data_IF_659347009034
#
_entry.id   IF_659347009034
#
_cell.length_a   1.000
_cell.length_b   1.000
_cell.length_c   1.000
_cell.angle_alpha   90.00
_cell.angle_beta   90.00
_cell.angle_gamma   90.00
#
_symmetry.space_group_name_H-M   'P 1'
#
loop_
_entity.id
_entity.type
_entity.pdbx_description
1 polymer ?
#
# COMPACT_ATOMS: atom_id res chain seq x y z
N UNK A 1 12.37 -28.92 -3.51
CA UNK A 1 11.94 -27.29 -3.54
C UNK A 1 13.41 -26.72 -4.55
N UNK A 2 12.94 -26.17 -5.65
CA UNK A 2 13.11 -25.74 -6.54
C UNK A 2 14.56 -24.64 -5.74
N UNK A 3 15.53 -24.28 -7.03
CA UNK A 3 16.38 -23.32 -6.67
C UNK A 3 16.19 -21.89 -6.85
N UNK A 4 15.03 -21.59 -6.63
CA UNK A 4 14.54 -19.97 -6.76
C UNK A 4 13.72 -20.03 -6.03
N UNK A 5 13.00 -21.05 -5.55
CA UNK A 5 12.03 -21.32 -4.01
C UNK A 5 13.34 -21.58 -2.73
N UNK A 6 13.91 -21.72 -2.81
CA UNK A 6 14.95 -21.73 -1.99
C UNK A 6 15.69 -20.33 -1.59
N UNK A 7 16.32 -20.24 -2.75
CA UNK A 7 16.84 -18.49 -2.81
C UNK A 7 15.70 -17.40 -2.08
N UNK A 8 14.50 -17.70 -2.30
CA UNK A 8 13.27 -16.83 -1.96
C UNK A 8 13.13 -16.71 -0.62
N UNK A 9 12.81 -18.12 -0.50
CA UNK A 9 12.85 -18.67 1.29
C UNK A 9 14.34 -18.05 1.90
N UNK A 10 15.04 -17.98 1.72
CA UNK A 10 16.13 -17.61 2.38
C UNK A 10 16.33 -15.43 2.51
N UNK A 11 15.71 -14.96 1.58
CA UNK A 11 15.64 -13.65 1.53
C UNK A 11 14.51 -13.73 2.41
N UNK A 12 13.55 -14.22 2.42
CA UNK A 12 12.23 -14.05 3.46
C UNK A 12 12.75 -14.19 5.12
N UNK A 13 13.76 -15.72 5.37
CA UNK A 13 14.20 -15.88 6.51
C UNK A 13 14.89 -14.47 7.12
N UNK A 14 15.99 -14.31 6.30
CA UNK A 14 17.02 -13.03 6.51
C UNK A 14 16.28 -11.90 6.81
N UNK A 15 15.11 -11.58 6.18
CA UNK A 15 14.17 -10.45 6.40
C UNK A 15 13.67 -10.54 7.83
N UNK A 16 12.70 -11.83 8.05
CA UNK A 16 12.10 -11.94 9.06
C UNK A 16 13.12 -11.79 10.30
N UNK A 17 14.50 -11.95 10.10
CA UNK A 17 14.98 -11.51 11.62
C UNK A 17 15.40 -10.22 11.66
N UNK A 18 15.50 -9.60 10.63
CA UNK A 18 15.51 -8.12 11.35
C UNK A 18 14.19 -7.56 12.24
N UNK A 19 13.56 -8.29 12.68
CA UNK A 19 12.32 -8.30 13.41
C UNK A 19 12.18 -8.64 14.44
N UNK A 20 13.70 -9.36 14.81
CA UNK A 20 13.43 -10.28 16.52
C UNK A 20 13.85 -9.35 17.59
N UNK A 21 13.66 -7.84 17.65
CA UNK A 21 13.92 -7.03 18.69
C UNK A 21 12.39 -5.78 18.06
N UNK A 22 11.65 -6.42 17.54
CA UNK A 22 10.56 -5.30 16.87
C UNK A 22 11.21 -4.78 15.76
N UNK A 23 11.34 -3.18 15.07
CA UNK A 23 11.76 -2.45 14.73
C UNK A 23 13.17 -2.23 14.87
N UNK A 24 13.68 -2.52 15.94
CA UNK A 24 14.98 -2.00 16.19
C UNK A 24 16.11 -2.52 15.90
N UNK A 25 16.10 -3.87 15.69
CA UNK A 25 17.12 -4.12 14.75
C UNK A 25 17.39 -4.07 13.17
N UNK A 26 16.34 -3.48 12.46
CA UNK A 26 16.08 -3.07 11.27
C UNK A 26 17.12 -1.64 11.48
N UNK A 27 16.53 -0.77 12.34
CA UNK A 27 16.57 0.61 12.44
C UNK A 27 18.33 0.34 12.95
N UNK A 28 18.63 0.10 13.49
CA UNK A 28 20.78 -0.74 13.79
C UNK A 28 21.10 -0.66 12.89
N UNK A 29 20.47 -1.59 11.85
CA UNK A 29 21.94 -1.55 10.83
C UNK A 29 21.59 -0.67 9.51
N UNK A 30 20.90 0.54 9.76
CA UNK A 30 20.93 1.69 8.79
C UNK A 30 21.86 2.83 9.25
N UNK A 31 22.25 3.34 8.34
CA UNK A 31 23.30 4.41 8.75
C UNK A 31 23.01 5.72 8.72
N UNK A 32 21.65 5.63 7.55
CA UNK A 32 20.93 7.35 7.79
C UNK A 32 20.20 7.46 8.72
N UNK A 33 20.38 8.53 9.66
CA UNK A 33 19.69 8.65 10.78
C UNK A 33 18.47 9.45 10.63
N UNK A 34 18.26 9.97 9.43
CA UNK A 34 17.17 10.78 9.17
C UNK A 34 16.07 9.50 8.62
N UNK A 35 16.25 8.28 7.67
CA UNK A 35 15.93 7.52 7.56
C UNK A 35 15.01 6.37 8.75
N UNK A 36 16.23 6.45 9.64
CA UNK A 36 15.84 5.72 11.10
C UNK A 36 14.51 6.16 11.55
N UNK A 37 14.41 7.87 11.43
CA UNK A 37 13.44 8.64 11.90
C UNK A 37 12.00 8.56 11.37
N UNK A 38 12.15 8.32 10.09
CA UNK A 38 10.76 7.96 9.08
C UNK A 38 10.47 6.46 9.18
N UNK A 39 11.47 5.56 9.41
CA UNK A 39 11.05 4.24 9.35
C UNK A 39 10.28 3.52 10.67
N UNK A 40 10.71 4.42 11.79
CA UNK A 40 9.94 4.44 13.27
C UNK A 40 9.05 5.43 13.11
N UNK A 41 8.40 5.92 12.59
CA UNK A 41 7.18 7.08 12.65
C UNK A 41 6.46 6.25 11.48
N UNK A 42 6.85 5.45 10.39
CA UNK A 42 6.12 4.35 9.95
C UNK A 42 5.66 3.33 10.61
N UNK A 43 6.70 2.83 11.05
CA UNK A 43 6.18 1.46 11.94
C UNK A 43 5.32 1.69 13.33
N UNK A 44 5.39 3.23 13.81
CA UNK A 44 4.08 3.45 14.85
C UNK A 44 2.92 3.62 14.22
N UNK A 45 2.86 3.50 12.91
CA UNK A 45 1.33 4.01 12.17
C UNK A 45 1.31 2.31 11.96
N UNK A 46 1.92 1.11 11.63
CA UNK A 46 1.63 -0.30 11.44
C UNK A 46 1.68 -0.42 12.70
N UNK A 47 1.90 -0.27 13.81
CA UNK A 47 1.74 -1.06 15.48
C UNK A 47 0.48 -0.66 15.89
N UNK A 48 -0.04 1.07 15.53
CA UNK A 48 -1.17 0.78 15.13
C UNK A 48 -2.76 0.29 14.83
N UNK A 49 -2.00 0.23 13.34
CA UNK A 49 -2.92 -0.80 12.53
C UNK A 49 -3.33 -2.01 12.88
N UNK A 50 -1.56 -2.83 13.42
CA UNK A 50 -2.13 -4.08 13.92
C UNK A 50 -2.37 -4.13 15.43
N UNK A 51 -2.53 -3.21 15.77
CA UNK A 51 -2.87 -3.25 17.04
C UNK A 51 -1.71 -3.89 18.19
N UNK A 52 -0.47 -4.09 17.75
CA UNK A 52 0.67 -4.44 18.29
C UNK A 52 1.34 -4.80 17.00
N UNK A 53 3.09 -4.89 18.04
CA UNK A 53 3.95 -4.85 17.48
C UNK A 53 4.42 -6.46 16.88
N UNK A 54 5.18 -6.24 15.59
CA UNK A 54 5.76 -7.48 14.97
C UNK A 54 7.02 -8.00 15.76
N UNK A 55 6.97 -9.31 16.09
CA UNK A 55 8.48 -10.17 16.04
C UNK A 55 8.06 -11.20 15.58
N UNK A 56 10.12 -11.06 15.17
CA UNK A 56 9.77 -12.57 15.14
C UNK A 56 11.20 -13.83 15.84
N UNK A 57 10.73 -14.12 16.51
CA UNK A 57 11.64 -15.32 17.32
C UNK A 57 11.57 -16.74 17.29
N UNK A 58 12.65 -17.47 17.11
CA UNK A 58 12.81 -19.12 16.98
C UNK A 58 12.23 -19.50 15.73
N UNK A 59 12.23 -19.21 14.89
CA UNK A 59 11.43 -19.47 13.44
C UNK A 59 10.24 -19.26 13.75
N UNK A 60 9.42 -18.18 14.68
CA UNK A 60 8.12 -18.23 14.66
C UNK A 60 7.79 -16.72 15.09
N UNK A 61 6.72 -16.13 14.12
CA UNK A 61 6.33 -14.74 13.92
C UNK A 61 4.58 -14.59 15.00
N UNK A 62 4.94 -13.51 15.65
CA UNK A 62 4.12 -12.70 16.50
C UNK A 62 4.03 -11.36 16.37
N UNK A 63 2.61 -11.21 16.70
CA UNK A 63 1.85 -9.63 17.05
C UNK A 63 2.05 -9.63 19.16
N UNK A 64 2.66 -8.93 19.21
CA UNK A 64 2.84 -8.31 20.81
C UNK A 64 1.63 -7.16 20.94
N UNK A 65 0.36 -7.21 21.53
CA UNK A 65 -0.50 -6.54 21.44
C UNK A 65 -0.21 -5.49 22.34
N UNK A 66 -0.89 -4.29 21.90
CA UNK A 66 -0.12 -2.84 22.39
C UNK A 66 -1.86 -2.95 24.28
N UNK A 67 -0.61 -2.24 24.71
CA UNK A 67 -1.22 -2.47 26.92
C UNK A 67 -1.57 -3.71 27.38
N UNK A 68 -0.40 -4.90 26.41
CA UNK A 68 -0.58 -6.28 27.49
C UNK A 68 0.75 -6.94 26.66
N UNK A 69 0.96 -7.91 27.89
CA UNK A 69 2.49 -8.48 27.46
C UNK A 69 1.72 -10.02 26.79
N UNK A 70 0.67 -9.94 25.91
CA UNK A 70 -0.01 -11.24 25.48
C UNK A 70 0.54 -10.96 23.74
N UNK A 71 1.16 -12.07 23.56
CA UNK A 71 1.62 -12.89 22.17
C UNK A 71 0.53 -13.66 21.50
N UNK A 72 0.28 -12.82 20.28
CA UNK A 72 -0.41 -13.61 19.44
C UNK A 72 0.53 -14.11 18.54
N UNK A 73 0.33 -15.72 17.94
CA UNK A 73 0.76 -16.25 16.80
C UNK A 73 0.19 -15.40 15.57
N UNK A 74 1.23 -15.01 14.41
CA UNK A 74 0.47 -14.53 12.65
C UNK A 74 -0.38 -15.11 12.57
N UNK A 75 -0.30 -16.45 12.64
CA UNK A 75 -1.60 -17.79 11.85
C UNK A 75 -2.78 -17.58 12.72
N UNK A 76 -3.10 -16.79 13.89
CA UNK A 76 -4.42 -16.49 14.67
C UNK A 76 -4.87 -15.21 14.58
N UNK A 77 -4.02 -14.04 13.75
CA UNK A 77 -4.78 -12.62 13.66
C UNK A 77 -5.33 -12.65 12.63
N UNK A 78 -6.15 -11.73 12.13
CA UNK A 78 -6.81 -12.13 11.38
C UNK A 78 -6.56 -11.62 9.68
N UNK A 79 -7.26 -12.38 8.83
CA UNK A 79 -6.61 -12.29 7.55
C UNK A 79 -6.26 -10.79 6.77
N UNK A 80 -6.98 -10.00 6.98
CA UNK A 80 -6.77 -8.94 7.01
C UNK A 80 -5.09 -8.16 7.46
N UNK A 81 -5.17 -8.64 8.65
CA UNK A 81 -4.20 -8.12 9.47
C UNK A 81 -2.51 -9.24 8.67
N UNK A 82 -2.90 -9.92 8.50
CA UNK A 82 -2.03 -10.87 8.15
C UNK A 82 -1.29 -10.01 6.34
N UNK A 83 -2.47 -9.72 6.16
CA UNK A 83 -2.07 -9.42 4.39
C UNK A 83 -0.73 -7.87 4.42
N UNK A 84 -1.50 -7.40 5.55
CA UNK A 84 -0.91 -5.60 5.59
C UNK A 84 0.34 -6.16 5.94
N UNK A 85 0.63 -7.02 7.36
CA UNK A 85 1.83 -7.20 7.89
C UNK A 85 2.87 -7.61 7.14
N UNK A 86 2.33 -8.49 6.35
CA UNK A 86 3.72 -8.99 4.74
C UNK A 86 4.11 -8.10 4.21
N UNK A 87 2.85 -7.20 3.42
CA UNK A 87 3.48 -6.04 2.33
C UNK A 87 4.08 -5.17 3.24
N UNK A 88 3.65 -4.96 4.59
CA UNK A 88 4.31 -3.53 5.24
C UNK A 88 5.93 -4.01 5.98
N UNK A 89 5.81 -5.10 6.29
CA UNK A 89 7.16 -5.48 6.94
C UNK A 89 8.23 -5.76 5.59
N UNK A 90 7.61 -6.35 4.82
CA UNK A 90 8.71 -6.81 3.61
C UNK A 90 9.33 -5.59 2.92
N UNK A 91 7.96 -4.83 2.46
CA UNK A 91 8.71 -2.84 2.40
C UNK A 91 9.68 -2.33 3.50
N UNK A 92 9.65 -2.47 4.67
CA UNK A 92 10.44 -1.93 5.97
C UNK A 92 11.99 -3.10 5.69
N UNK A 93 12.06 -4.09 5.47
CA UNK A 93 13.07 -4.76 5.38
C UNK A 93 13.82 -4.45 4.07
N UNK A 94 13.05 -3.90 3.21
CA UNK A 94 13.91 -3.80 2.01
C UNK A 94 14.87 -2.47 1.74
N UNK A 95 14.55 -1.53 3.17
CA UNK A 95 15.08 -0.58 3.76
C UNK A 95 16.86 -1.04 3.92
N UNK A 96 16.97 -2.45 4.32
CA UNK A 96 18.30 -2.71 5.04
C UNK A 96 19.01 -3.82 3.63
N UNK A 97 18.41 -4.04 3.01
CA UNK A 97 18.92 -4.51 2.05
C UNK A 97 19.97 -3.08 0.94
N UNK A 98 21.20 -3.83 1.32
CA UNK A 98 22.04 -2.61 0.12
C UNK A 98 22.08 -2.87 -1.28
N UNK A 99 21.08 -1.83 -2.01
CA UNK A 99 20.89 -2.00 -3.18
C UNK A 99 20.05 -0.66 -3.64
N UNK A 100 20.68 -0.19 -4.73
CA UNK A 100 19.92 1.32 -4.88
C UNK A 100 18.73 1.14 -5.60
N UNK A 101 17.45 1.43 -5.39
CA UNK A 101 16.33 1.63 -6.14
C UNK A 101 15.78 0.74 -6.53
N UNK A 102 15.28 -0.17 -5.64
CA UNK A 102 14.59 -1.67 -6.05
C UNK A 102 12.91 -1.40 -7.00
N UNK A 103 12.63 -2.35 -7.56
CA UNK A 103 11.55 -2.34 -8.35
C UNK A 103 10.89 -3.29 -8.11
N UNK A 104 9.29 -2.95 -6.92
CA UNK A 104 8.94 -4.33 -6.73
C UNK A 104 7.36 -3.96 -7.53
N UNK A 105 6.86 -5.26 -7.20
CA UNK A 105 5.48 -5.75 -8.03
C UNK A 105 4.84 -6.08 -6.82
N UNK A 106 3.61 -5.61 -6.88
CA UNK A 106 2.75 -6.11 -5.72
C UNK A 106 0.91 -6.19 -6.29
N UNK A 107 0.94 -7.11 -6.47
CA UNK A 107 -0.06 -8.09 -6.82
C UNK A 107 -1.45 -7.58 -5.83
N UNK A 108 -2.18 -7.33 -6.16
CA UNK A 108 -3.73 -7.03 -5.56
C UNK A 108 -3.39 -6.72 -3.79
N UNK A 109 -2.90 -5.50 -3.77
CA UNK A 109 -2.74 -5.51 -2.31
C UNK A 109 -4.05 -5.02 -1.33
N UNK A 110 -5.28 -4.97 -1.71
CA UNK A 110 -6.79 -4.41 -1.15
C UNK A 110 -6.84 -5.62 -0.98
N UNK A 111 -6.46 -7.32 -0.83
CA UNK A 111 -7.07 -8.71 -0.96
C UNK A 111 -7.32 -8.57 0.56
N UNK A 112 -8.76 -9.21 0.79
CA UNK A 112 -9.02 -8.87 1.98
C UNK A 112 -8.62 -8.04 2.67
N UNK A 113 -8.98 -6.67 2.60
CA UNK A 113 -8.60 -5.25 3.45
C UNK A 113 -9.89 -4.44 2.84
N UNK A 114 -10.78 -4.24 4.46
CA UNK A 114 -11.39 -2.77 4.27
C UNK A 114 -11.19 -1.84 3.31
N UNK A 115 -12.11 -0.91 2.52
CA UNK A 115 -11.63 0.30 1.96
C UNK A 115 -10.50 1.08 2.81
N UNK A 116 -10.91 1.45 3.79
CA UNK A 116 -9.85 2.44 4.85
C UNK A 116 -8.46 2.24 5.04
N UNK A 117 -8.50 0.37 4.80
CA UNK A 117 -7.16 0.22 4.96
C UNK A 117 -6.51 -0.16 3.64
N UNK A 118 -6.90 -0.22 2.85
CA UNK A 118 -6.10 0.26 1.36
C UNK A 118 -6.05 1.24 1.25
N UNK A 119 -6.61 2.56 1.68
CA UNK A 119 -5.76 4.05 1.14
C UNK A 119 -4.47 3.92 2.34
N UNK A 120 -4.40 3.33 3.83
CA UNK A 120 -3.04 3.25 4.58
C UNK A 120 -2.10 2.94 3.70
N UNK A 121 -2.36 1.32 3.20
CA UNK A 121 -1.80 0.54 2.42
C UNK A 121 -1.11 1.75 1.19
N UNK A 122 -1.60 2.41 0.43
CA UNK A 122 -1.02 3.28 -0.92
C UNK A 122 -0.63 4.18 -0.57
N UNK A 123 -0.97 5.27 1.10
CA UNK A 123 -0.30 5.68 1.78
C UNK A 123 1.17 5.23 1.83
N UNK A 124 1.64 4.40 2.35
CA UNK A 124 2.41 3.62 3.07
C UNK A 124 3.20 3.30 2.02
N UNK A 125 2.97 2.62 1.02
CA UNK A 125 3.46 2.28 -0.82
C UNK A 125 4.30 3.45 -1.11
N UNK A 126 3.79 4.65 -1.25
CA UNK A 126 4.24 5.65 -2.10
C UNK A 126 4.80 6.64 -0.90
N UNK A 127 4.75 6.16 0.68
CA UNK A 127 6.09 6.75 1.46
C UNK A 127 7.06 6.32 1.30
N UNK A 128 7.28 4.92 0.99
CA UNK A 128 8.02 4.02 1.23
C UNK A 128 8.76 4.11 -0.08
N UNK A 129 8.28 4.28 -1.92
CA UNK A 129 8.43 4.29 -3.01
C UNK A 129 9.58 5.90 -2.95
N UNK A 130 9.26 6.85 -2.54
CA UNK A 130 9.13 8.37 -2.65
C UNK A 130 11.00 7.95 -1.42
N UNK A 131 10.50 8.04 -0.50
CA UNK A 131 11.90 7.34 0.68
C UNK A 131 12.93 7.15 -0.16
N UNK A 132 12.96 6.05 -0.74
CA UNK A 132 13.46 4.74 -1.13
C UNK A 132 14.38 5.11 -2.75
N UNK A 133 13.55 6.11 -3.26
CA UNK A 133 13.79 6.13 -4.63
C UNK A 133 13.42 5.18 -5.60
N UNK A 134 12.48 4.21 -5.20
CA UNK A 134 11.93 2.88 -5.67
C UNK A 134 10.73 2.75 -6.70
N UNK A 135 11.11 2.20 -7.37
CA UNK A 135 9.78 2.06 -8.45
C UNK A 135 9.19 0.81 -8.40
N UNK A 136 7.34 1.09 -8.49
CA UNK A 136 6.37 0.31 -8.02
C UNK A 136 5.39 0.02 -8.88
N UNK A 137 4.99 -1.49 -9.49
CA UNK A 137 3.96 -1.71 -10.28
C UNK A 137 2.66 -2.45 -9.28
N UNK A 138 1.81 -2.25 -9.24
CA UNK A 138 0.51 -2.64 -8.58
C UNK A 138 -0.51 -2.89 -9.44
N UNK A 139 -1.16 -4.23 -9.64
CA UNK A 139 -1.95 -4.43 -10.15
C UNK A 139 -3.59 -4.66 -8.81
N UNK A 140 -4.38 -3.86 -9.55
CA UNK A 140 -5.73 -3.55 -8.54
C UNK A 140 -6.97 -3.20 -8.85
N UNK A 141 -8.31 -4.76 -8.35
CA UNK A 141 -9.11 -4.27 -8.86
C UNK A 141 -9.90 -3.15 -8.22
N UNK A 142 -9.38 -2.24 -7.16
CA UNK A 142 -9.60 -1.64 -6.12
C UNK A 142 -10.17 0.15 -6.90
N UNK A 143 -11.02 0.25 -6.84
CA UNK A 143 -11.58 1.54 -7.27
C UNK A 143 -11.31 2.71 -5.53
N UNK A 144 -11.32 1.80 -4.88
CA UNK A 144 -10.45 2.80 -3.56
C UNK A 144 -8.78 3.11 -3.69
N UNK A 145 -8.24 2.07 -4.27
CA UNK A 145 -6.71 2.29 -4.35
C UNK A 145 -6.66 3.26 -5.31
N UNK A 146 -7.04 3.48 -6.52
CA UNK A 146 -6.94 4.59 -7.31
C UNK A 146 -7.65 6.08 -6.83
N UNK A 147 -8.43 5.57 -6.16
CA UNK A 147 -8.90 7.46 -5.47
C UNK A 147 -8.82 7.86 -4.68
N UNK A 148 -7.59 6.89 -3.52
CA UNK A 148 -6.64 7.10 -2.69
C UNK A 148 -4.87 7.22 -3.32
N UNK A 149 -4.56 7.10 -4.29
CA UNK A 149 -3.71 7.48 -5.09
C UNK A 149 -4.13 8.84 -5.93
N UNK A 150 -5.00 9.38 -6.63
CA UNK A 150 -5.57 10.66 -6.45
C UNK A 150 -5.55 11.16 -5.77
N UNK A 151 -5.90 11.52 -4.22
CA UNK A 151 -5.26 12.29 -3.03
C UNK A 151 -3.44 12.94 -3.20
N UNK A 152 -3.16 11.63 -3.58
CA UNK A 152 -1.12 11.86 -3.14
C UNK A 152 -1.21 12.44 -4.60
N UNK A 153 -1.76 12.38 -5.68
CA UNK A 153 -1.23 12.99 -7.28
C UNK A 153 -1.87 14.63 -7.13
N UNK A 154 -3.06 15.00 -6.85
CA UNK A 154 -3.34 16.18 -6.03
C UNK A 154 -2.22 16.98 -5.18
N UNK A 155 -1.80 16.24 -3.99
CA UNK A 155 -0.63 16.44 -3.06
C UNK A 155 0.50 16.93 -4.09
N UNK A 156 1.01 16.02 -4.73
CA UNK A 156 1.76 16.63 -5.69
C UNK A 156 1.89 18.23 -6.86
N UNK A 157 0.77 18.02 -7.33
CA UNK A 157 -0.01 19.08 -8.11
C UNK A 157 0.39 20.17 -7.37
N UNK A 158 -0.37 20.47 -6.28
CA UNK A 158 -0.23 20.97 -5.06
C UNK A 158 1.13 22.17 -4.51
N UNK A 159 1.95 20.50 -4.92
CA UNK A 159 3.61 21.10 -4.63
C UNK A 159 4.32 21.96 -5.28
N UNK A 160 4.03 21.29 -7.05
CA UNK A 160 4.53 22.33 -7.69
C UNK A 160 3.99 23.40 -8.05
N UNK A 161 2.39 23.63 -8.18
CA UNK A 161 1.92 24.86 -7.77
C UNK A 161 2.35 25.69 -6.87
N UNK A 162 3.01 24.92 -5.51
CA UNK A 162 3.31 26.03 -4.27
C UNK A 162 4.76 25.70 -4.63
N UNK A 163 5.60 25.50 -5.41
CA UNK A 163 6.86 25.43 -4.97
C UNK A 163 7.78 26.68 -4.36
N UNK A 164 7.74 27.59 -3.95
CA UNK A 164 8.35 28.82 -3.83
C UNK A 164 7.57 28.93 -2.27
N UNK A 165 6.66 28.42 -2.14
CA UNK A 165 5.83 28.90 -0.83
C UNK A 165 6.04 27.82 0.53
N UNK A 166 7.10 27.69 0.78
CA UNK A 166 7.23 26.62 1.91
C UNK A 166 6.07 26.64 3.31
N UNK A 167 5.41 27.43 3.59
CA UNK A 167 4.38 27.52 4.53
C UNK A 167 3.31 26.41 3.96
N UNK A 168 2.88 26.78 2.53
CA UNK A 168 1.65 25.79 2.08
C UNK A 168 2.35 24.72 1.76
N UNK A 169 3.56 24.13 1.54
CA UNK A 169 4.32 22.82 1.05
C UNK A 169 4.07 22.06 2.46
N UNK A 170 4.91 22.82 3.58
CA UNK A 170 4.32 22.06 4.83
C UNK A 170 3.01 21.78 5.56
N UNK A 171 2.38 22.80 5.38
CA UNK A 171 0.53 22.06 5.30
C UNK A 171 0.19 20.56 4.43
N UNK A 172 0.93 20.69 2.89
CA UNK A 172 0.36 19.73 2.47
C UNK A 172 1.38 18.15 2.94
N UNK A 173 2.41 18.64 3.20
CA UNK A 173 3.14 17.14 4.41
C UNK A 173 2.56 17.32 5.65
N UNK A 174 1.99 17.65 6.27
CA UNK A 174 1.35 17.52 7.17
C UNK A 174 -0.19 16.50 7.11
N UNK A 175 -0.48 16.97 5.55
CA UNK A 175 -1.50 16.14 5.46
C UNK A 175 -1.48 14.62 5.03
N UNK A 176 -0.67 14.55 4.20
CA UNK A 176 -0.26 13.26 3.54
C UNK A 176 1.26 12.90 3.69
N UNK A 177 2.04 13.71 4.46
CA UNK A 177 3.36 13.07 4.42
C UNK A 177 4.21 13.86 3.68
N UNK A 178 5.46 13.88 4.33
CA UNK A 178 6.63 14.69 3.74
C UNK A 178 6.62 13.61 2.26
N UNK A 179 6.49 12.64 2.30
CA UNK A 179 7.20 11.62 0.90
C UNK A 179 6.06 10.68 0.40
N UNK A 180 4.41 11.32 0.96
CA UNK A 180 3.24 11.05 0.20
C UNK A 180 2.40 11.35 -0.93
N UNK A 181 3.62 12.99 -1.53
CA UNK A 181 2.88 13.09 -2.94
C UNK A 181 3.48 12.64 -3.85
N UNK A 182 2.84 12.19 -4.89
CA UNK A 182 2.89 11.87 -6.39
C UNK A 182 3.00 12.66 -7.20
N UNK A 183 4.49 12.50 -8.01
CA UNK A 183 4.25 13.99 -9.38
C UNK A 183 3.51 13.11 -9.90
N UNK A 184 2.49 13.61 -10.74
CA UNK A 184 1.52 13.21 -12.05
C UNK A 184 2.51 13.09 -13.03
N UNK A 185 3.48 13.14 -13.35
CA UNK A 185 4.51 13.06 -14.70
C UNK A 185 5.41 11.87 -14.47
N UNK A 186 5.08 11.21 -13.29
CA UNK A 186 6.07 10.40 -12.79
C UNK A 186 5.40 8.69 -12.04
N UNK A 187 3.67 8.62 -12.74
CA UNK A 187 2.59 7.68 -12.88
C UNK A 187 2.51 7.30 -13.79
N UNK A 188 1.91 5.91 -14.04
CA UNK A 188 1.26 5.29 -15.16
C UNK A 188 0.08 4.16 -14.48
N UNK A 189 -1.17 4.39 -14.99
CA UNK A 189 -2.06 3.89 -15.12
C UNK A 189 -2.79 3.44 -16.40
N UNK A 190 -2.92 1.98 -16.07
CA UNK A 190 -3.89 1.16 -17.66
C UNK A 190 -4.59 0.31 -17.27
N UNK A 191 -6.25 0.25 -17.46
CA UNK A 191 -7.06 -0.77 -17.22
C UNK A 191 -6.73 -2.05 -19.01
N UNK A 192 -6.88 -2.95 -18.34
CA UNK A 192 -6.82 -4.05 -19.29
C UNK A 192 -7.36 -5.08 -19.70
N UNK A 193 -8.22 -5.05 -20.40
CA UNK A 193 -8.71 -5.98 -21.13
C UNK A 193 -8.85 -7.40 -21.80
N UNK A 194 -9.17 -8.33 -21.08
CA UNK A 194 -8.45 -9.51 -21.28
C UNK A 194 -9.08 -10.33 -22.47
N UNK A 195 -10.40 -10.35 -22.81
CA UNK A 195 -10.57 -11.09 -23.90
C UNK A 195 -10.03 -10.48 -25.48
N UNK A 196 -9.24 -9.29 -25.66
CA UNK A 196 -8.25 -9.00 -26.76
C UNK A 196 -7.12 -8.31 -26.35
N UNK A 197 -6.43 -8.47 -25.02
CA UNK A 197 -5.59 -7.53 -24.87
C UNK A 197 -5.29 -5.92 -25.11
N UNK A 198 -6.17 -5.72 -24.91
CA UNK A 198 -6.19 -3.80 -25.29
C UNK A 198 -6.13 -3.39 -23.69
N UNK A 199 -5.66 -2.45 -24.04
CA UNK A 199 -5.41 -1.50 -22.82
C UNK A 199 -6.06 -0.20 -23.06
N UNK A 200 -6.25 0.59 -21.94
CA UNK A 200 -6.48 2.15 -22.30
C UNK A 200 -6.15 2.47 -21.04
N UNK A 201 -5.39 3.24 -20.96
CA UNK A 201 -4.86 4.96 -20.32
C UNK A 201 -6.23 5.57 -19.19
N UNK A 202 -5.89 5.09 -18.24
CA UNK A 202 -6.88 5.58 -17.07
C UNK A 202 -6.51 6.65 -16.41
N UNK A 203 -5.29 8.12 -17.11
CA UNK A 203 -4.97 9.49 -16.48
C UNK A 203 -5.67 10.60 -17.28
N UNK A 204 -6.89 10.86 -16.64
CA UNK A 204 -7.47 11.89 -17.75
C UNK A 204 -6.44 13.20 -17.99
N UNK A 205 -7.15 14.51 -18.37
CA UNK A 205 -6.45 15.53 -18.87
C UNK A 205 -6.30 16.16 -17.35
N UNK A 206 -7.21 16.05 -16.25
CA UNK A 206 -6.80 16.68 -14.90
C UNK A 206 -5.50 16.11 -14.33
N UNK A 207 -5.01 15.32 -14.83
CA UNK A 207 -3.75 14.11 -14.87
C UNK A 207 -4.03 13.37 -13.23
N UNK A 208 -5.73 12.80 -13.41
CA UNK A 208 -5.75 11.99 -12.17
C UNK A 208 -6.59 10.94 -12.74
N UNK A 209 -6.50 9.73 -12.02
CA UNK A 209 -6.40 7.96 -12.79
C UNK A 209 -8.52 8.05 -12.62
N UNK A 210 -8.59 7.91 -13.70
CA UNK A 210 -10.62 7.42 -13.97
C UNK A 210 -10.53 6.43 -12.81
N UNK A 211 -11.25 6.64 -11.69
CA UNK A 211 -11.10 5.21 -11.16
C UNK A 211 -12.78 4.48 -11.75
N UNK A 212 -13.57 5.43 -11.82
CA UNK A 212 -15.04 4.44 -12.64
C UNK A 212 -14.81 3.68 -13.50
N UNK A 213 -13.55 3.84 -14.39
CA UNK A 213 -13.97 3.28 -15.55
C UNK A 213 -13.25 1.42 -14.94
N UNK A 214 -12.97 1.20 -13.77
CA UNK A 214 -12.59 -0.36 -13.20
C UNK A 214 -13.66 -0.65 -12.63
N UNK A 215 -14.68 0.36 -12.26
CA UNK A 215 -15.82 -0.63 -11.59
C UNK A 215 -16.71 -1.01 -12.40
N UNK A 216 -16.78 -1.81 -13.44
CA UNK A 216 -17.63 -2.51 -14.04
C UNK A 216 -18.69 -2.98 -13.20
N UNK A 217 -18.26 -3.89 -11.97
CA UNK A 217 -18.80 -4.57 -11.34
C UNK A 217 -20.65 -4.29 -10.66
N UNK A 218 -19.89 -3.09 -10.57
CA UNK A 218 -21.21 -2.08 -9.94
C UNK A 218 -22.36 -1.67 -11.35
N UNK A 219 -21.64 -1.36 -12.13
CA UNK A 219 -22.74 -1.54 -13.27
C UNK A 219 -23.41 -2.69 -13.59
N UNK A 220 -22.87 -3.49 -14.00
CA UNK A 220 -23.64 -5.02 -13.66
C UNK A 220 -24.71 -5.09 -12.30
N UNK A 221 -24.59 -4.88 -10.94
CA UNK A 221 -24.90 -5.14 -10.20
C UNK A 221 -26.31 -4.22 -10.33
N UNK A 222 -26.03 -2.55 -10.76
CA UNK A 222 -27.23 -1.44 -11.05
C UNK A 222 -28.20 -2.42 -11.98
N UNK A 223 -27.68 -3.26 -13.43
CA UNK A 223 -28.55 -3.41 -14.76
C UNK A 223 -29.41 -4.56 -13.89
N UNK A 224 -28.55 -4.95 -13.45
CA UNK A 224 -29.40 -6.27 -12.94
C UNK A 224 -30.88 -6.05 -12.13
N UNK A 225 -30.59 -5.25 -11.09
CA UNK A 225 -31.63 -4.40 -10.32
C UNK A 225 -32.82 -3.67 -10.83
N UNK A 226 -32.10 -2.58 -11.49
CA UNK A 226 -33.23 -2.07 -12.89
C UNK A 226 -33.78 -2.75 -13.80
N UNK A 227 -33.44 -3.74 -13.84
CA UNK A 227 -34.32 -5.46 -14.27
C UNK A 227 -35.33 -5.63 -13.46
N UNK A 228 -35.02 -5.81 -12.10
CA UNK A 228 -35.92 -6.24 -11.30
C UNK A 228 -37.15 -5.49 -11.02
N UNK A 229 -36.70 -4.28 -10.99
CA UNK A 229 -37.54 -3.06 -10.86
C UNK A 229 -38.46 -2.85 -11.91
N UNK A 230 -38.20 -2.67 -12.89
CA UNK A 230 -38.75 -3.05 -14.27
C UNK A 230 -39.82 -3.44 -14.55
N UNK A 231 -39.79 -4.66 -14.10
CA UNK A 231 -40.91 -5.93 -13.53
C UNK A 231 -41.55 -5.47 -12.74
N UNK A 232 -41.09 -5.22 -11.66
CA UNK A 232 -42.24 -4.31 -10.43
C UNK A 232 -43.32 -3.73 -11.06
N UNK A 233 -42.83 -2.25 -11.74
CA UNK A 233 -43.48 -1.13 -12.41
C UNK A 233 -44.62 -2.01 -13.69
N UNK A 234 -43.58 -2.58 -14.41
CA UNK A 234 -44.84 -3.29 -15.39
C UNK A 234 -45.93 -4.31 -14.83
N UNK A 235 -45.61 -4.93 -13.46
CA UNK A 235 -46.69 -5.62 -13.07
C UNK A 235 -47.81 -5.02 -12.08
N UNK A 236 -47.76 -3.69 -12.03
CA UNK A 236 -48.76 -2.53 -11.40
C UNK A 236 -49.89 -2.14 -12.50
N UNK A 237 -49.64 -2.49 -13.73
CA UNK A 237 -50.67 -1.97 -14.78
C UNK A 237 -51.32 -3.10 -15.46
#
# INVERSE_FOLDING_TARGET
>A
MDFINSIFMQHIEMMQTLFNDGVNTLLNKLEDENLKIIINNMNKKIIKYLKGEYFYNDGNSYILLENTNKKISINKISSGQQEMLWILYTLLGITAIDNKKPFIIIEEPEAHLYPKMQKEIIDFIVNFMNMTNSSILITTHSPYILTSTNNLLYAGKLKENYKDNKEKIKKIDNIVGEYGAINPNEINAFKLYLNDFRYTNLINEEQEINSEEIDDVSNTINETYTKLFDMELNNER
#
